data_IF_096474107565
#
_entry.id   IF_096474107565
#
_cell.length_a   1.000
_cell.length_b   1.000
_cell.length_c   1.000
_cell.angle_alpha   90.00
_cell.angle_beta   90.00
_cell.angle_gamma   90.00
#
_symmetry.space_group_name_H-M   'P 1'
#
loop_
_entity.id
_entity.type
_entity.pdbx_description
1 polymer ?
#
# COMPACT_ATOMS: atom_id res chain seq x y z
N UNK A 1 -5.10 -3.72 -11.76
CA UNK A 1 -4.63 -2.46 -11.46
C UNK A 1 -3.15 -2.21 -12.49
N UNK A 2 -2.70 -1.24 -12.54
CA UNK A 2 -1.67 -0.59 -13.50
C UNK A 2 -0.69 -0.44 -12.65
N UNK A 3 0.42 -1.53 -12.33
CA UNK A 3 1.39 -1.45 -11.54
C UNK A 3 2.57 -0.85 -11.89
N UNK A 4 2.61 0.46 -13.04
CA UNK A 4 3.34 1.23 -13.97
C UNK A 4 4.31 1.64 -13.51
N UNK A 5 4.82 1.82 -12.27
CA UNK A 5 5.54 2.38 -11.52
C UNK A 5 6.67 1.66 -10.51
N UNK A 6 5.84 0.53 -10.45
CA UNK A 6 6.48 -0.62 -9.49
C UNK A 6 7.55 -1.86 -9.99
N UNK A 7 8.58 -1.59 -9.53
CA UNK A 7 9.65 -2.56 -9.88
C UNK A 7 9.29 -4.12 -9.90
N UNK A 8 9.48 -4.34 -11.12
CA UNK A 8 8.69 -6.32 -11.09
C UNK A 8 9.43 -7.45 -10.17
N UNK A 9 10.69 -6.86 -9.90
CA UNK A 9 11.38 -7.85 -8.90
C UNK A 9 10.66 -7.75 -7.52
N UNK A 10 10.16 -6.24 -7.24
CA UNK A 10 9.48 -5.87 -6.20
C UNK A 10 8.16 -6.50 -6.13
N UNK A 11 7.51 -6.55 -7.20
CA UNK A 11 6.02 -7.51 -7.30
C UNK A 11 6.42 -8.71 -7.02
N UNK A 12 7.53 -9.92 -7.84
CA UNK A 12 7.90 -10.81 -7.55
C UNK A 12 7.78 -11.18 -6.20
N UNK A 13 9.04 -10.69 -5.48
CA UNK A 13 8.94 -10.82 -3.57
C UNK A 13 7.64 -10.41 -2.86
N UNK A 14 7.05 -9.25 -3.32
CA UNK A 14 5.89 -9.17 -2.22
C UNK A 14 4.86 -10.59 -2.38
N UNK A 15 4.91 -10.98 -3.85
CA UNK A 15 3.81 -12.36 -3.62
C UNK A 15 3.89 -13.32 -2.55
N UNK A 16 4.95 -13.50 -1.91
CA UNK A 16 5.61 -14.26 -0.12
C UNK A 16 4.50 -13.33 0.88
N UNK A 17 3.94 -12.53 0.54
CA UNK A 17 3.31 -12.00 1.70
C UNK A 17 1.71 -11.99 1.36
N UNK A 18 1.13 -11.89 2.71
CA UNK A 18 -0.52 -11.81 2.78
C UNK A 18 -1.14 -10.31 1.71
N UNK A 19 -2.07 -10.51 0.78
CA UNK A 19 -2.61 -9.50 0.08
C UNK A 19 -2.67 -8.27 0.66
N UNK A 20 -3.04 -8.02 1.79
CA UNK A 20 -3.21 -6.67 2.40
C UNK A 20 -1.96 -6.01 2.21
N UNK A 21 -0.62 -6.50 2.74
CA UNK A 21 0.27 -6.44 2.74
C UNK A 21 1.07 -6.09 1.68
N UNK A 22 0.81 -6.80 0.16
CA UNK A 22 1.22 -6.22 -1.21
C UNK A 22 0.26 -5.23 -1.60
N UNK A 23 -0.67 -5.02 -0.64
CA UNK A 23 -1.35 -3.48 -1.89
C UNK A 23 -1.09 -2.34 -0.81
N UNK A 24 -0.63 -2.85 0.59
CA UNK A 24 0.39 -1.09 1.61
C UNK A 24 1.25 -0.97 0.79
N UNK A 25 2.25 -1.60 0.63
CA UNK A 25 3.39 -1.67 0.00
C UNK A 25 3.34 -1.00 -1.49
N UNK A 26 2.58 -1.60 -2.39
CA UNK A 26 2.56 -0.76 -4.06
C UNK A 26 1.63 0.01 -3.63
N UNK A 27 0.51 0.37 -2.54
CA UNK A 27 0.34 1.94 -2.60
C UNK A 27 1.37 2.81 -2.25
N UNK A 28 2.39 2.45 -1.33
CA UNK A 28 3.15 3.67 -0.59
C UNK A 28 4.28 3.71 -1.99
N UNK A 29 4.45 2.74 -2.40
CA UNK A 29 5.51 3.25 -3.50
C UNK A 29 5.06 4.18 -4.39
N UNK A 30 3.74 3.72 -5.49
CA UNK A 30 3.25 4.90 -6.30
C UNK A 30 2.97 6.10 -5.75
N UNK A 31 2.85 6.07 -4.05
CA UNK A 31 2.50 7.03 -2.95
C UNK A 31 3.78 8.47 -3.38
N UNK A 32 5.01 7.57 -3.48
CA UNK A 32 6.30 8.19 -3.57
C UNK A 32 6.51 8.39 -4.98
N UNK A 33 5.89 7.72 -6.21
CA UNK A 33 6.40 7.90 -7.33
C UNK A 33 5.28 9.46 -7.92
N UNK A 34 4.38 9.36 -7.28
CA UNK A 34 3.40 11.28 -7.44
C UNK A 34 4.02 11.97 -6.32
N UNK A 35 5.53 11.68 -5.91
CA UNK A 35 6.13 13.13 -5.47
C UNK A 35 5.48 13.67 -3.95
N UNK A 36 4.55 12.56 -3.35
CA UNK A 36 4.52 12.55 -2.01
C UNK A 36 5.50 12.55 -1.16
N UNK A 37 5.32 13.10 -0.31
CA UNK A 37 6.98 12.86 1.16
C UNK A 37 6.36 11.83 2.05
N UNK A 38 7.38 11.50 2.91
CA UNK A 38 7.08 10.61 4.16
C UNK A 38 5.91 10.58 4.51
N UNK A 39 5.71 11.81 5.15
CA UNK A 39 4.47 11.88 6.55
C UNK A 39 3.16 12.11 5.93
N UNK A 40 3.36 12.37 4.24
CA UNK A 40 2.03 12.25 3.30
C UNK A 40 1.50 10.76 3.38
N UNK A 41 2.50 9.85 3.01
CA UNK A 41 2.27 8.69 2.72
C UNK A 41 2.00 8.07 3.97
N UNK A 42 2.62 8.10 5.09
CA UNK A 42 2.71 7.38 6.17
C UNK A 42 0.91 8.11 6.62
N UNK A 43 0.41 9.09 6.56
CA UNK A 43 -1.07 9.78 6.95
C UNK A 43 -2.23 9.24 5.81
N UNK A 44 -2.17 8.59 4.62
CA UNK A 44 -2.44 7.94 3.77
C UNK A 44 -2.57 6.40 4.00
N UNK A 45 -1.75 6.04 4.45
CA UNK A 45 -1.29 4.46 4.88
C UNK A 45 -2.33 4.01 6.20
N UNK A 46 -2.01 5.14 6.99
CA UNK A 46 -2.78 5.28 8.40
C UNK A 46 -4.06 5.07 8.35
N UNK A 47 -4.53 6.58 7.31
CA UNK A 47 -5.94 5.98 7.06
C UNK A 47 -6.15 4.86 6.34
N UNK A 48 -5.84 4.37 5.77
CA UNK A 48 -5.91 2.68 4.63
C UNK A 48 -6.25 1.92 6.44
N UNK A 49 -5.44 1.60 6.64
CA UNK A 49 -5.17 0.82 7.86
C UNK A 49 -6.69 0.68 8.92
N UNK A 50 -6.77 2.02 9.14
CA UNK A 50 -8.44 2.63 9.93
C UNK A 50 -9.49 2.33 9.37
N UNK A 51 -9.77 2.06 8.25
CA UNK A 51 -10.61 2.23 7.45
C UNK A 51 -10.98 -0.21 7.49
N UNK A 52 -9.71 -0.31 7.15
CA UNK A 52 -9.88 -1.91 7.58
C UNK A 52 -10.22 -2.50 8.45
N UNK A 53 -10.03 -1.75 9.90
CA UNK A 53 -9.97 -2.17 11.12
C UNK A 53 -11.79 -1.69 11.50
N UNK A 54 -12.02 -0.37 10.49
CA UNK A 54 -13.82 -0.42 11.17
C UNK A 54 -14.11 -1.29 10.24
N UNK A 55 -14.16 -1.56 9.12
CA UNK A 55 -15.17 -2.59 8.62
C UNK A 55 -14.71 -3.91 9.04
N UNK A 56 -13.61 -4.66 9.49
CA UNK A 56 -13.71 -5.83 10.47
C UNK A 56 -14.42 -5.33 11.66
N UNK A 57 -14.63 -4.68 12.36
CA UNK A 57 -15.17 -3.87 13.64
C UNK A 57 -17.11 -4.35 13.52
N UNK A 58 -17.40 -4.08 12.18
CA UNK A 58 -18.65 -3.94 11.51
C UNK A 58 -19.22 -5.68 11.08
N UNK A 59 -18.49 -6.59 10.81
CA UNK A 59 -18.52 -7.67 9.90
C UNK A 59 -18.76 -8.56 10.66
#
# INVERSE_FOLDING_TARGET
MKTNDVHPKIIEELKKYPKEVQELVIDALQSFSQGLNQQEVQRKLENKMRRLLQEEAQG
#
